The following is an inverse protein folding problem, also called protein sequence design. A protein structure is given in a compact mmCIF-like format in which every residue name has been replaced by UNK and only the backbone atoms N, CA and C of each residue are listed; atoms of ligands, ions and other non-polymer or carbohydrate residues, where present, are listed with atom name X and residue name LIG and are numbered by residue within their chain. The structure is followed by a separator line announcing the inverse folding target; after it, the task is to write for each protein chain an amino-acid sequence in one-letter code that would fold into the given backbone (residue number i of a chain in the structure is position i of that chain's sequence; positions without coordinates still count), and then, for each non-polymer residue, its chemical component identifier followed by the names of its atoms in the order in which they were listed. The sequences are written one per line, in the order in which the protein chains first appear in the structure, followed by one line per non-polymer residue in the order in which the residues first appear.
data_IF_099947932138
#
_entry.id   IF_099947932138
#
_cell.length_a   1.000
_cell.length_b   1.000
_cell.length_c   1.000
_cell.angle_alpha   90.00
_cell.angle_beta   90.00
_cell.angle_gamma   90.00
#
_symmetry.space_group_name_H-M   'P 1'
#
loop_
_entity.id
_entity.type
_entity.pdbx_description
1 polymer ?
#
# COMPACT_ATOMS: atom_id res chain seq x y z
N UNK A 1 17.22 -12.48 -10.38
CA UNK A 1 16.92 -11.80 -11.52
C UNK A 1 15.60 -11.17 -11.84
N UNK A 2 14.41 -12.66 -11.66
CA UNK A 2 12.76 -12.55 -12.34
C UNK A 2 12.31 -11.53 -11.54
N UNK A 3 12.59 -11.30 -10.15
CA UNK A 3 12.15 -10.34 -8.92
C UNK A 3 12.41 -9.10 -9.29
N UNK A 4 13.47 -8.54 -10.08
CA UNK A 4 13.92 -7.27 -10.46
C UNK A 4 13.51 -6.73 -11.74
N UNK A 5 13.42 -7.59 -12.65
CA UNK A 5 12.54 -7.14 -14.11
C UNK A 5 11.31 -7.03 -13.89
N UNK A 6 10.42 -7.97 -12.74
CA UNK A 6 8.84 -7.96 -12.41
C UNK A 6 9.21 -6.22 -11.53
N UNK A 7 9.63 -6.11 -11.04
CA UNK A 7 9.71 -4.58 -10.23
C UNK A 7 9.91 -3.26 -11.46
N UNK A 8 11.10 -3.64 -12.23
CA UNK A 8 10.95 -2.43 -13.45
C UNK A 8 9.68 -2.35 -13.97
N UNK A 9 9.71 -3.76 -14.74
CA UNK A 9 7.73 -3.54 -15.28
C UNK A 9 6.84 -2.74 -14.93
N UNK A 10 7.21 -3.08 -13.48
CA UNK A 10 6.01 -2.49 -12.84
C UNK A 10 6.05 -0.81 -12.36
N UNK A 11 7.61 -0.65 -12.64
CA UNK A 11 7.60 0.78 -12.58
C UNK A 11 7.38 1.45 -13.68
N UNK A 12 7.67 0.77 -15.23
CA UNK A 12 7.66 1.36 -16.51
C UNK A 12 5.88 1.20 -16.58
N UNK A 13 5.48 0.55 -16.43
CA UNK A 13 3.98 0.51 -16.27
C UNK A 13 3.29 1.62 -15.80
N UNK A 14 3.76 2.04 -14.75
CA UNK A 14 3.05 3.05 -13.59
C UNK A 14 3.42 4.56 -14.02
N UNK A 15 4.67 4.69 -14.40
CA UNK A 15 5.58 6.00 -14.95
C UNK A 15 4.98 6.54 -16.59
N UNK A 16 4.96 4.95 -17.32
CA UNK A 16 4.48 5.44 -18.58
C UNK A 16 3.46 5.49 -18.90
N UNK A 17 2.70 6.80 -19.16
CA UNK A 17 1.34 6.78 -19.60
C UNK A 17 1.12 5.96 -21.09
N UNK A 18 1.85 6.32 -22.15
CA UNK A 18 1.74 5.34 -23.57
C UNK A 18 1.85 4.00 -23.24
N UNK A 19 2.37 3.55 -22.14
CA UNK A 19 2.49 2.06 -21.90
C UNK A 19 1.16 1.65 -21.20
N UNK A 20 0.20 2.32 -19.95
CA UNK A 20 -0.56 2.76 -19.65
C UNK A 20 -1.71 2.13 -20.33
N UNK A 21 -1.72 3.18 -21.37
CA UNK A 21 -3.08 3.52 -22.36
C UNK A 21 -2.84 2.00 -23.80
N UNK A 22 -1.95 1.49 -23.63
CA UNK A 22 -1.65 0.00 -24.39
C UNK A 22 -1.73 -0.94 -23.72
N UNK A 23 -1.69 -1.06 -22.60
CA UNK A 23 -2.26 -2.02 -21.61
C UNK A 23 -3.82 -2.30 -21.53
N UNK A 24 -4.33 -1.27 -21.03
CA UNK A 24 -5.89 -0.84 -21.07
C UNK A 24 -6.56 -1.33 -22.41
N UNK A 25 -6.12 -0.57 -23.37
CA UNK A 25 -6.40 -1.19 -24.74
C UNK A 25 -6.31 -2.68 -25.53
N UNK A 26 -5.11 -3.36 -24.70
CA UNK A 26 -4.52 -4.62 -24.71
C UNK A 26 -5.32 -5.94 -24.24
N UNK A 27 -5.73 -5.42 -22.87
CA UNK A 27 -6.75 -5.86 -22.05
C UNK A 27 -8.25 -5.85 -22.49
N UNK A 28 -8.53 -4.72 -23.58
CA UNK A 28 -10.15 -4.46 -23.48
C UNK A 28 -10.88 -4.17 -22.49
N UNK A 29 -9.98 -3.13 -21.85
CA UNK A 29 -10.42 -2.04 -20.43
C UNK A 29 -10.38 -0.75 -21.53
N UNK A 30 -10.76 0.14 -22.31
CA UNK A 30 -10.36 0.70 -23.32
C UNK A 30 -11.26 2.04 -22.24
N UNK A 31 -12.56 1.48 -22.51
CA UNK A 31 -13.46 2.50 -21.66
C UNK A 31 -12.98 2.57 -19.58
N UNK A 32 -11.96 1.99 -19.33
CA UNK A 32 -11.29 2.35 -18.02
C UNK A 32 -9.79 3.56 -18.03
N UNK A 33 -9.45 3.67 -19.53
CA UNK A 33 -8.59 4.64 -19.91
C UNK A 33 -8.33 5.71 -19.20
N UNK A 34 -9.89 6.51 -18.49
CA UNK A 34 -10.01 7.53 -17.83
C UNK A 34 -8.68 8.09 -16.90
N UNK A 35 -9.21 6.33 -16.30
CA UNK A 35 -8.72 6.46 -14.82
C UNK A 35 -6.84 5.90 -15.09
N UNK A 36 -6.17 5.98 -15.77
CA UNK A 36 -4.69 5.62 -15.98
C UNK A 36 -4.24 6.99 -17.17
N UNK A 37 -5.35 7.26 -17.66
CA UNK A 37 -4.30 8.32 -18.87
C UNK A 37 -4.31 9.68 -17.80
N UNK A 38 -2.96 9.82 -17.92
CA UNK A 38 -2.51 11.54 -17.21
C UNK A 38 -1.05 11.44 -17.16
N UNK A 39 -0.66 12.47 -16.45
CA UNK A 39 1.29 12.41 -15.98
C UNK A 39 0.97 11.94 -14.14
N UNK A 40 1.66 10.83 -14.09
CA UNK A 40 2.01 10.69 -12.86
C UNK A 40 2.88 11.70 -11.78
N UNK A 41 2.56 11.88 -11.00
CA UNK A 41 3.30 12.68 -10.00
C UNK A 41 3.17 11.94 -8.86
N UNK A 42 4.88 12.84 -7.65
CA UNK A 42 4.79 11.67 -6.69
C UNK A 42 3.69 12.22 -5.66
N UNK A 43 2.99 11.48 -5.47
CA UNK A 43 2.10 11.79 -4.22
C UNK A 43 2.52 11.31 -2.97
N UNK A 44 3.24 12.17 -1.87
CA UNK A 44 4.00 12.55 -0.55
C UNK A 44 2.86 12.36 0.32
N UNK A 45 1.41 12.81 -0.15
CA UNK A 45 0.42 11.73 1.26
C UNK A 45 0.45 10.60 1.41
N UNK A 46 0.38 9.73 -0.01
CA UNK A 46 0.30 8.33 -0.38
C UNK A 46 1.86 8.24 0.22
N UNK A 47 2.82 7.83 0.50
CA UNK A 47 3.59 7.40 1.15
C UNK A 47 3.96 7.41 2.46
N UNK A 48 3.15 9.28 3.02
CA UNK A 48 2.97 9.56 4.59
C UNK A 48 2.24 8.07 5.05
N UNK A 49 1.15 7.60 4.09
CA UNK A 49 0.21 7.01 4.71
C UNK A 49 0.45 5.46 5.16
N UNK A 50 1.93 5.04 4.36
CA UNK A 50 2.53 4.01 3.96
C UNK A 50 3.35 3.80 5.36
N UNK A 51 3.68 5.17 5.83
CA UNK A 51 5.21 5.15 6.90
C UNK A 51 4.98 3.81 8.38
N UNK A 52 3.97 3.53 8.39
CA UNK A 52 3.90 2.45 9.66
C UNK A 52 3.88 1.04 9.27
N UNK A 53 3.45 0.86 8.39
CA UNK A 53 3.58 -0.49 7.47
C UNK A 53 5.07 -0.67 6.74
N UNK A 54 5.71 0.57 5.82
CA UNK A 54 6.67 0.35 5.85
C UNK A 54 8.18 0.46 7.37
N UNK A 55 7.62 1.09 8.38
CA UNK A 55 8.57 0.95 9.71
C UNK A 55 8.96 -0.29 10.37
N UNK A 56 7.92 -1.07 10.05
CA UNK A 56 7.64 -2.80 10.76
C UNK A 56 7.90 -3.60 9.69
N UNK A 57 8.37 -3.61 8.28
CA UNK A 57 8.57 -4.10 7.33
C UNK A 57 10.07 -4.00 7.38
N UNK A 58 10.61 -2.55 7.65
CA UNK A 58 12.12 -2.70 8.07
C UNK A 58 12.90 -3.21 8.73
N UNK A 59 11.85 -3.36 10.11
CA UNK A 59 12.37 -4.21 11.33
C UNK A 59 11.87 -5.36 11.25
N UNK A 60 11.28 -5.83 10.39
CA UNK A 60 11.63 -7.64 9.63
C UNK A 60 12.58 -7.91 9.30
N UNK A 61 12.44 -6.72 7.98
CA UNK A 61 13.88 -7.02 7.39
C UNK A 61 15.13 -7.24 7.99
N UNK A 62 15.27 -6.15 9.13
CA UNK A 62 16.60 -6.45 9.72
C UNK A 62 16.74 -7.91 10.26
N UNK A 63 15.73 -8.33 10.90
CA UNK A 63 15.45 -9.99 11.51
C UNK A 63 15.37 -10.88 10.77
N UNK A 64 15.71 -11.15 9.48
CA UNK A 64 15.09 -11.82 8.36
C UNK A 64 16.51 -13.16 8.56
N UNK A 65 16.20 -14.26 8.06
CA UNK A 65 17.39 -15.05 8.57
C UNK A 65 17.31 -15.46 6.84
N UNK A 66 16.42 -16.04 6.20
CA UNK A 66 16.22 -16.24 4.90
C UNK A 66 15.60 -15.19 4.31
N UNK A 67 16.32 -14.70 2.96
CA UNK A 67 15.40 -13.24 1.98
C UNK A 67 14.10 -14.02 1.17
N UNK A 68 13.98 -15.51 1.05
CA UNK A 68 13.13 -15.86 -0.20
C UNK A 68 12.30 -15.64 0.66
N UNK A 69 11.63 -16.23 1.92
CA UNK A 69 10.50 -16.25 2.68
C UNK A 69 9.75 -14.97 3.14
N UNK A 70 10.58 -13.53 2.68
CA UNK A 70 9.63 -12.65 2.28
C UNK A 70 9.78 -11.93 1.19
N UNK A 71 10.16 -12.85 0.09
CA UNK A 71 9.78 -12.46 -1.46
C UNK A 71 8.71 -11.88 -1.80
N UNK A 72 7.52 -12.20 -1.48
CA UNK A 72 6.07 -12.13 -2.04
C UNK A 72 5.59 -10.93 -1.09
N UNK A 73 5.96 -10.96 0.19
CA UNK A 73 5.54 -9.37 1.51
C UNK A 73 6.16 -7.99 0.57
N UNK A 74 7.79 -8.50 0.40
CA UNK A 74 8.34 -7.69 -0.52
C UNK A 74 8.10 -7.29 -1.56
N UNK A 75 7.35 -8.14 -2.73
CA UNK A 75 6.75 -7.68 -3.78
C UNK A 75 5.06 -6.72 -3.64
N UNK A 76 4.52 -7.22 -2.78
CA UNK A 76 3.19 -6.39 -1.90
C UNK A 76 3.69 -4.87 -1.85
N UNK A 77 5.09 -4.94 -0.59
CA UNK A 77 5.17 -3.62 -0.30
C UNK A 77 5.49 -2.36 -1.57
N UNK A 78 6.45 -3.40 -2.17
CA UNK A 78 7.24 -2.31 -3.09
C UNK A 78 6.17 -2.35 -4.34
N UNK A 79 5.36 -3.06 -4.68
CA UNK A 79 4.38 -2.96 -5.80
C UNK A 79 3.15 -1.84 -5.40
N UNK A 80 2.80 -1.32 -3.77
CA UNK A 80 1.80 -0.54 -3.50
C UNK A 80 2.25 0.22 -3.56
N UNK A 81 3.56 0.59 -2.90
CA UNK A 81 4.58 2.33 -3.29
C UNK A 81 4.40 2.35 -4.57
N UNK A 82 4.78 1.81 -5.81
CA UNK A 82 4.83 2.17 -6.98
C UNK A 82 3.29 2.60 -7.18
N UNK A 83 2.20 1.33 -7.63
CA UNK A 83 1.10 1.75 -7.77
C UNK A 83 0.27 2.38 -7.22
N UNK A 84 0.10 2.85 -5.47
CA UNK A 84 -0.19 4.51 -4.97
C UNK A 84 -0.08 5.55 -5.39
N UNK A 85 1.11 6.47 -6.40
CA UNK A 85 1.27 7.29 -7.22
C UNK A 85 0.46 7.30 -8.33
N UNK A 86 -0.12 6.34 -8.94
CA UNK A 86 -1.36 6.37 -9.63
C UNK A 86 -2.73 7.29 -8.78
N UNK A 87 -2.70 7.11 -7.61
CA UNK A 87 -3.74 8.61 -7.39
C UNK A 87 -3.30 10.14 -8.06
N UNK A 88 -2.06 10.58 -8.03
CA UNK A 88 -1.87 11.43 -8.72
C UNK A 88 -2.35 11.58 -9.89
N UNK A 89 -2.82 11.12 -10.65
CA UNK A 89 -3.74 11.09 -11.97
C UNK A 89 -5.13 11.33 -11.80
N UNK A 90 -6.15 10.79 -11.14
CA UNK A 90 -7.16 10.97 -10.67
C UNK A 90 -7.31 9.63 -9.11
N UNK A 91 -8.11 10.26 -8.53
CA UNK A 91 -8.37 10.17 -6.98
C UNK A 91 -9.15 8.42 -7.46
N UNK A 92 -9.98 8.03 -8.10
CA UNK A 92 -10.42 6.84 -8.28
C UNK A 92 -8.93 5.83 -9.00
N UNK A 93 -7.79 6.39 -9.48
CA UNK A 93 -7.01 5.55 -9.99
C UNK A 93 -6.16 4.64 -8.79
N UNK A 94 -6.56 5.58 -7.55
CA UNK A 94 -5.84 4.82 -6.01
C UNK A 94 -6.89 3.76 -5.88
N UNK A 95 -7.59 3.11 -6.89
CA UNK A 95 -8.62 1.54 -6.25
C UNK A 95 -7.83 0.48 -6.58
N UNK A 96 -6.72 0.98 -7.75
CA UNK A 96 -6.27 -0.22 -8.18
C UNK A 96 -5.20 -0.97 -6.99
N UNK A 97 -4.80 -0.22 -6.23
CA UNK A 97 -3.86 -0.25 -5.14
C UNK A 97 -4.29 -1.01 -3.85
N UNK A 98 -5.51 -0.79 -3.95
CA UNK A 98 -6.37 -1.58 -3.07
C UNK A 98 -6.07 -3.52 -3.32
N UNK A 99 -6.08 -3.68 -4.38
CA UNK A 99 -5.86 -4.97 -4.50
C UNK A 99 -4.93 -5.55 -3.72
N UNK A 100 -3.68 -4.86 -4.01
CA UNK A 100 -2.21 -5.16 -3.60
C UNK A 100 -2.10 -4.75 -2.48
N UNK A 101 -2.93 -3.67 -1.46
CA UNK A 101 -2.84 -3.45 0.12
C UNK A 101 -3.23 -4.16 1.04
N UNK A 102 -3.88 -5.36 0.80
CA UNK A 102 -4.74 -6.37 1.94
C UNK A 102 -3.83 -7.02 2.17
N UNK A 103 -2.80 -6.90 1.33
CA UNK A 103 -1.73 -8.44 1.43
C UNK A 103 -0.53 -7.71 2.59
N UNK A 104 -0.67 -6.38 2.66
CA UNK A 104 -0.01 -5.39 3.98
C UNK A 104 -0.57 -5.80 6.03
N UNK A 105 -1.71 -6.40 5.30
CA UNK A 105 -2.27 -7.04 6.75
C UNK A 105 -0.60 -8.26 7.39
N UNK A 106 -0.25 -8.78 6.46
CA UNK A 106 0.62 -9.80 7.03
C UNK A 106 1.98 -9.36 7.38
N UNK A 107 1.85 -8.45 7.49
CA UNK A 107 3.34 -7.66 8.18
C UNK A 107 3.29 -7.68 9.44
N UNK A 108 1.76 -7.71 10.53
CA UNK A 108 1.87 -7.64 11.62
C UNK A 108 2.15 -8.94 11.97
N UNK A 109 1.41 -10.06 11.65
CA UNK A 109 1.75 -11.72 12.17
C UNK A 109 2.90 -12.48 11.52
N UNK A 110 3.80 -11.61 10.66
CA UNK A 110 4.84 -12.00 10.34
C UNK A 110 6.10 -11.36 11.59
N UNK A 111 5.77 -10.21 11.97
CA UNK A 111 6.40 -9.35 12.50
C UNK A 111 6.66 -10.20 14.24
N UNK A 112 5.49 -10.62 14.55
CA UNK A 112 5.01 -10.82 15.73
C UNK A 112 5.79 -12.56 16.18
N UNK A 113 5.66 -13.33 14.64
CA UNK A 113 6.56 -14.39 14.59
C UNK A 113 8.55 -14.53 15.03
N UNK A 114 8.31 -13.08 14.66
CA UNK A 114 9.87 -12.63 14.58
C UNK A 114 10.51 -12.02 15.86
N UNK A 115 9.55 -11.93 17.03
CA UNK A 115 9.55 -11.49 18.16
C UNK A 115 9.65 -13.06 19.07
N UNK A 116 10.42 -12.62 19.83
CA UNK A 116 11.30 -13.39 21.41
C UNK A 116 10.69 -13.40 22.65
N UNK A 117 9.92 -13.74 22.95
CA UNK A 117 9.30 -13.69 24.31
C UNK A 117 7.62 -13.84 24.71
N UNK A 118 7.30 -14.25 24.67
CA UNK A 118 6.05 -14.24 25.00
C UNK A 118 4.53 -12.51 25.01
N UNK A 119 5.57 -12.21 26.80
CA UNK A 119 5.22 -10.93 26.80
C UNK A 119 5.62 -9.75 26.32
N UNK A 120 6.26 -9.54 25.08
CA UNK A 120 6.75 -8.80 24.22
C UNK A 120 5.87 -8.87 23.13
N UNK A 121 5.72 -10.05 22.62
CA UNK A 121 4.55 -10.37 21.78
C UNK A 121 3.04 -9.28 21.95
N UNK A 122 2.59 -10.16 23.25
CA UNK A 122 1.15 -9.66 23.54
C UNK A 122 1.27 -8.28 23.50
N UNK A 123 2.44 -7.71 24.40
CA UNK A 123 2.68 -5.64 24.14
C UNK A 123 2.75 -5.06 23.08
N UNK A 124 3.37 -5.98 21.80
CA UNK A 124 3.46 -5.19 20.95
C UNK A 124 2.35 -5.41 19.64
N UNK A 125 1.06 -6.62 19.91
CA UNK A 125 -0.20 -6.62 19.54
C UNK A 125 -0.90 -5.49 20.34
N UNK A 126 -0.65 -5.18 21.53
CA UNK A 126 -1.41 -4.46 21.97
C UNK A 126 -0.98 -3.07 21.69
N UNK A 127 0.34 -3.00 21.13
CA UNK A 127 0.52 -1.31 20.54
C UNK A 127 0.03 -1.27 19.22
N UNK A 128 0.37 -2.39 18.62
CA UNK A 128 -0.14 -2.17 16.77
C UNK A 128 -1.92 -1.85 16.35
N UNK A 129 -2.66 -2.32 17.54
CA UNK A 129 -4.12 -3.11 17.39
C UNK A 129 -4.46 -1.12 18.26
N UNK A 130 -4.23 -0.86 19.23
CA UNK A 130 -3.99 0.53 19.73
C UNK A 130 -4.07 2.05 18.22
N UNK A 131 -2.99 1.37 18.13
CA UNK A 131 -2.24 2.36 16.88
C UNK A 131 -3.14 2.83 15.56
N UNK A 132 -3.56 1.07 14.77
CA UNK A 132 -4.73 0.98 14.06
C UNK A 132 -5.71 1.16 14.60
N UNK A 133 -6.45 1.30 15.63
CA UNK A 133 -7.67 1.96 15.77
C UNK A 133 -7.68 3.24 16.04
N UNK A 134 -6.68 4.02 16.95
CA UNK A 134 -5.96 5.39 16.23
C UNK A 134 -6.39 6.00 14.86
N UNK A 135 -5.58 5.35 14.26
CA UNK A 135 -5.56 5.73 12.74
C UNK A 135 -6.46 5.62 11.70
N UNK A 136 -7.41 4.51 12.20
CA UNK A 136 -8.58 4.27 11.63
C UNK A 136 -10.02 5.31 12.33
N UNK A 137 -9.70 5.94 13.04
CA UNK A 137 -10.49 6.96 13.72
C UNK A 137 -10.19 8.09 13.09
N UNK A 138 -9.05 8.69 13.36
CA UNK A 138 -8.96 9.86 12.62
C UNK A 138 -8.71 9.89 10.79
N UNK A 139 -8.53 8.54 10.44
CA UNK A 139 -8.50 8.46 8.71
C UNK A 139 -10.66 8.29 8.43
N UNK A 140 -11.10 7.93 9.04
CA UNK A 140 -12.40 7.27 8.42
C UNK A 140 -13.12 8.62 9.55
N UNK A 141 -13.50 8.86 10.45
CA UNK A 141 -14.10 9.71 11.18
C UNK A 141 -13.94 11.04 11.38
N UNK A 142 -12.75 11.16 11.46
CA UNK A 142 -12.65 12.83 11.16
C UNK A 142 -11.79 13.41 10.18
N UNK A 143 -11.19 12.71 8.80
CA UNK A 143 -11.28 13.16 7.59
C UNK A 143 -12.24 12.60 6.68
N UNK A 144 -13.07 11.90 7.35
CA UNK A 144 -14.29 11.77 6.56
C UNK A 144 -13.87 11.03 5.27
N UNK A 145 -12.62 9.77 5.06
CA UNK A 145 -12.20 9.29 3.84
C UNK A 145 -13.10 8.01 3.85
N UNK A 146 -13.55 8.31 2.09
CA UNK A 146 -14.17 6.88 1.61
C UNK A 146 -15.95 6.65 2.51
N UNK A 147 -16.36 8.32 2.94
CA UNK A 147 -17.64 7.85 3.60
C UNK A 147 -17.97 6.91 4.50
N UNK A 148 -17.37 5.80 4.61
CA UNK A 148 -17.39 4.94 6.10
C UNK A 148 -18.23 5.29 7.25
N UNK A 149 -18.28 6.23 7.38
CA UNK A 149 -19.17 7.00 8.80
C UNK A 149 -19.99 8.11 8.13
N UNK A 150 -21.06 8.57 8.59
CA UNK A 150 -21.96 9.75 8.69
C UNK A 150 -21.35 11.03 8.19
N UNK A 151 -20.93 12.37 7.68
CA UNK A 151 -20.21 13.30 8.42
C UNK A 151 -20.74 14.11 9.30
N UNK A 152 -20.49 13.67 10.48
CA UNK A 152 -21.17 14.56 11.67
C UNK A 152 -20.12 15.16 12.02
N UNK A 153 -18.65 15.07 11.59
CA UNK A 153 -17.12 16.05 12.06
C UNK A 153 -16.98 17.18 10.79
N UNK A 154 -17.25 16.34 9.47
CA UNK A 154 -17.35 17.34 8.67
C UNK A 154 -18.41 19.11 7.91
N UNK A 155 -17.70 19.87 9.21
CA UNK A 155 -18.04 21.14 9.06
C UNK A 155 -17.31 21.91 8.06
N UNK A 156 -17.95 22.47 7.09
CA UNK A 156 -17.76 23.00 5.85
C UNK A 156 -16.89 24.23 6.80
#
# INVERSE_FOLDING_TARGET
MVSIILKLLLITTVLSNSFRMMLTNLLGLSDYSTYVNGTVAISINQIYTDIPVLLLFLMIWKRRKNIEDYTFLTFCIFSNIVLSQLSSVMAYSSRIVLYISVFKMLIVPIYLNNLQGRLKKIITLILILLFYSIYWYYTYVIKGTDATVPYVFANF
#
